data_IF_620770347497
#
_entry.id   IF_620770347497
#
_cell.length_a   1.000
_cell.length_b   1.000
_cell.length_c   1.000
_cell.angle_alpha   90.00
_cell.angle_beta   90.00
_cell.angle_gamma   90.00
#
_symmetry.space_group_name_H-M   'P 1'
#
loop_
_entity.id
_entity.type
_entity.pdbx_description
1 polymer ?
#
# COMPACT_ATOMS: atom_id res chain seq x y z
N UNK A 1 1.01 25.71 5.72
CA UNK A 1 0.16 25.28 4.46
C UNK A 1 1.14 24.39 3.65
N UNK A 2 0.78 22.77 3.64
CA UNK A 2 1.64 21.91 3.30
C UNK A 2 0.88 21.15 2.72
N UNK A 3 0.67 21.48 1.55
CA UNK A 3 0.05 20.04 -0.03
C UNK A 3 1.33 18.97 0.30
N UNK A 4 0.60 18.01 1.24
CA UNK A 4 0.56 16.68 1.71
C UNK A 4 -0.27 16.17 0.24
N UNK A 5 0.37 16.47 -1.31
CA UNK A 5 -0.11 15.88 -2.21
C UNK A 5 -0.03 14.47 -2.18
N UNK A 6 -0.96 13.44 -1.61
CA UNK A 6 -0.66 11.57 -1.64
C UNK A 6 -0.62 11.57 -3.10
N UNK A 7 0.25 10.75 -3.53
CA UNK A 7 0.28 9.81 -4.91
C UNK A 7 -0.13 8.57 -4.81
N UNK A 8 -0.87 8.35 -6.16
CA UNK A 8 -1.29 6.53 -6.16
C UNK A 8 -0.46 6.05 -7.05
N UNK A 9 0.40 5.23 -6.65
CA UNK A 9 1.41 4.42 -7.25
C UNK A 9 0.51 3.38 -8.31
N UNK A 10 0.51 3.44 -9.66
CA UNK A 10 0.25 1.83 -10.42
C UNK A 10 1.60 1.59 -10.80
N UNK A 11 1.91 0.05 -10.16
CA UNK A 11 3.09 -0.60 -10.83
C UNK A 11 2.08 -1.01 -11.95
N UNK A 12 3.07 -0.97 -13.20
CA UNK A 12 2.39 -1.84 -14.60
C UNK A 12 2.60 -3.07 -14.99
N UNK A 13 4.27 -3.47 -13.99
CA UNK A 13 4.15 -5.10 -14.15
C UNK A 13 3.10 -6.04 -13.86
N UNK A 14 1.96 -5.11 -12.15
CA UNK A 14 0.72 -5.75 -11.58
C UNK A 14 0.34 -6.13 -12.42
N UNK A 15 -0.30 -5.55 -14.01
CA UNK A 15 -1.35 -5.47 -14.99
C UNK A 15 -1.24 -6.38 -15.80
N UNK A 16 0.17 -7.28 -16.08
CA UNK A 16 0.05 -7.99 -17.47
C UNK A 16 0.55 -9.54 -16.54
N UNK A 17 -1.05 -10.30 -16.97
CA UNK A 17 -0.58 -11.44 -16.75
C UNK A 17 0.11 -12.25 -17.76
N UNK A 18 1.05 -12.30 -18.04
CA UNK A 18 1.78 -13.00 -19.17
C UNK A 18 3.80 -13.14 -19.03
N UNK A 19 4.02 -13.78 -20.09
CA UNK A 19 5.47 -14.23 -19.82
C UNK A 19 6.53 -12.73 -20.34
N UNK A 20 5.97 -12.04 -20.75
CA UNK A 20 6.92 -10.48 -20.81
C UNK A 20 6.30 -9.93 -19.52
N UNK A 21 7.69 -9.78 -18.55
CA UNK A 21 7.47 -8.69 -17.58
C UNK A 21 8.13 -7.69 -18.30
N UNK A 22 7.07 -6.59 -18.42
CA UNK A 22 6.61 -5.38 -19.19
C UNK A 22 7.97 -4.74 -17.60
N UNK A 23 8.47 -3.94 -18.30
CA UNK A 23 9.33 -2.71 -17.72
C UNK A 23 8.77 -2.40 -16.66
N UNK A 24 9.83 -2.50 -15.10
CA UNK A 24 9.34 -1.86 -14.08
C UNK A 24 9.16 -0.73 -13.57
N UNK A 25 7.66 -0.50 -14.60
CA UNK A 25 7.97 1.23 -14.87
C UNK A 25 6.51 1.04 -13.25
N UNK A 26 6.55 2.43 -12.62
CA UNK A 26 5.67 3.00 -11.77
C UNK A 26 5.37 3.88 -12.11
N UNK A 27 3.79 4.80 -12.15
CA UNK A 27 3.51 5.74 -12.54
C UNK A 27 2.85 6.16 -11.44
N UNK A 28 3.09 7.13 -10.89
CA UNK A 28 2.78 8.09 -10.04
C UNK A 28 2.17 8.91 -10.78
N UNK A 29 0.57 9.17 -10.11
CA UNK A 29 -0.86 10.01 -10.09
C UNK A 29 -0.70 10.64 -8.54
N UNK A 30 -0.90 12.11 -9.04
CA UNK A 30 -1.38 13.42 -7.67
C UNK A 30 -2.50 12.40 -7.51
N UNK A 31 -3.07 12.33 -6.21
CA UNK A 31 -4.20 11.52 -5.59
C UNK A 31 -4.73 12.76 -4.30
N UNK A 32 -5.75 13.52 -4.77
CA UNK A 32 -6.12 14.27 -3.60
C UNK A 32 -7.55 13.64 -2.74
N UNK A 33 -6.89 12.82 -1.92
CA UNK A 33 -8.07 12.43 -1.09
C UNK A 33 -9.24 12.92 -0.72
N UNK A 34 -10.65 12.67 -0.77
CA UNK A 34 -11.60 13.44 -0.84
C UNK A 34 -11.93 13.96 0.41
N UNK A 35 -12.61 15.53 0.71
CA UNK A 35 -12.41 15.79 1.74
C UNK A 35 -13.67 15.28 2.77
N UNK A 36 -13.60 14.94 4.13
CA UNK A 36 -14.08 14.01 5.53
C UNK A 36 -15.00 14.89 5.75
N UNK A 37 -15.27 15.95 5.11
CA UNK A 37 -15.98 17.40 6.14
C UNK A 37 -15.41 18.86 6.44
N UNK A 38 -15.70 19.58 7.07
CA UNK A 38 -15.28 20.46 7.46
C UNK A 38 -14.63 20.85 8.61
N UNK A 39 -14.10 19.62 9.57
CA UNK A 39 -13.78 20.09 10.72
C UNK A 39 -12.04 18.92 10.39
N UNK A 40 -11.16 19.74 10.93
CA UNK A 40 -9.89 19.11 10.57
C UNK A 40 -9.50 17.70 11.31
N UNK A 41 -10.46 17.24 12.87
CA UNK A 41 -10.32 16.05 13.40
C UNK A 41 -10.73 14.91 12.37
N UNK A 42 -11.70 15.38 11.43
CA UNK A 42 -12.44 14.42 10.41
C UNK A 42 -11.02 13.67 8.78
N UNK A 43 -9.73 14.36 9.51
CA UNK A 43 -8.69 13.79 8.60
C UNK A 43 -8.10 12.61 8.95
N UNK A 44 -8.10 11.99 7.54
CA UNK A 44 -7.23 10.49 8.19
C UNK A 44 -5.96 10.60 8.55
N UNK A 45 -5.99 9.54 9.62
CA UNK A 45 -4.69 9.57 10.18
C UNK A 45 -3.79 9.12 8.89
N UNK A 46 -2.40 9.16 8.72
CA UNK A 46 -1.46 9.01 7.75
C UNK A 46 -0.46 8.30 8.47
N UNK A 47 0.07 6.59 7.78
CA UNK A 47 0.80 6.32 8.13
C UNK A 47 2.64 7.23 8.07
N UNK A 48 3.23 7.38 9.45
CA UNK A 48 4.06 8.32 9.88
C UNK A 48 5.58 7.33 9.37
N UNK A 49 5.15 5.78 9.47
CA UNK A 49 6.18 4.96 9.42
C UNK A 49 7.18 4.83 7.75
N UNK A 50 8.60 4.91 7.74
CA UNK A 50 9.04 5.26 6.77
C UNK A 50 10.02 3.56 6.73
N UNK A 51 9.09 2.71 5.52
CA UNK A 51 9.65 1.67 5.13
C UNK A 51 10.77 1.29 4.07
N UNK A 52 11.24 0.05 4.89
CA UNK A 52 12.81 0.04 3.83
C UNK A 52 12.01 -0.63 2.08
N UNK A 53 13.01 -0.44 1.26
CA UNK A 53 12.79 -1.09 -0.07
C UNK A 53 12.28 -2.41 -0.05
N UNK A 54 13.21 -3.17 0.75
CA UNK A 54 12.79 -4.39 1.17
C UNK A 54 11.30 -4.85 1.38
N UNK A 55 10.84 -3.98 2.54
CA UNK A 55 9.27 -4.19 3.49
C UNK A 55 8.58 -3.30 2.07
N UNK A 56 9.01 -2.51 1.36
CA UNK A 56 8.05 -1.48 0.29
C UNK A 56 7.64 -2.79 -0.68
N UNK A 57 8.61 -3.49 -1.05
CA UNK A 57 8.32 -4.89 -1.93
C UNK A 57 7.38 -5.79 -1.06
N UNK A 58 7.35 -6.17 -0.38
CA UNK A 58 7.09 -7.12 0.75
C UNK A 58 5.29 -6.08 0.66
N UNK A 59 5.39 -5.39 0.93
CA UNK A 59 4.00 -4.94 1.14
C UNK A 59 3.44 -4.94 -0.67
N UNK A 60 4.05 -4.55 -1.60
CA UNK A 60 3.58 -5.07 -2.98
C UNK A 60 3.57 -6.14 -3.08
N UNK A 61 3.90 -7.27 -2.73
CA UNK A 61 3.79 -8.65 -2.99
C UNK A 61 2.31 -9.15 -2.41
N UNK A 62 2.19 -8.18 -1.28
CA UNK A 62 0.95 -8.50 -0.24
C UNK A 62 -0.39 -8.04 -1.35
N UNK A 63 -0.24 -7.07 -1.46
CA UNK A 63 -0.85 -6.40 -2.27
C UNK A 63 -1.77 -7.16 -3.39
N UNK A 64 -0.60 -8.39 -4.04
CA UNK A 64 -1.35 -9.39 -5.31
C UNK A 64 -1.93 -10.67 -4.97
N UNK A 65 -2.92 -10.88 -5.85
CA UNK A 65 -3.74 -12.08 -5.22
C UNK A 65 -2.30 -13.21 -5.75
N UNK A 66 -2.65 -13.84 -4.47
CA UNK A 66 -1.60 -15.45 -4.55
C UNK A 66 -1.16 -15.76 -2.63
N UNK A 67 0.18 -15.75 -2.65
CA UNK A 67 0.86 -16.20 -1.70
C UNK A 67 1.74 -15.38 -1.28
N UNK A 68 2.38 -14.58 -0.68
CA UNK A 68 3.26 -14.01 -0.22
C UNK A 68 4.21 -13.66 1.07
N UNK A 69 4.99 -14.27 1.65
CA UNK A 69 5.76 -14.99 2.20
C UNK A 69 6.72 -14.11 3.23
N UNK A 70 6.57 -13.37 4.15
CA UNK A 70 7.47 -11.97 4.54
C UNK A 70 8.50 -12.74 5.68
N UNK A 71 9.89 -12.90 5.23
CA UNK A 71 10.79 -13.20 6.04
C UNK A 71 11.35 -12.36 6.66
N UNK A 72 11.66 -12.26 8.34
CA UNK A 72 12.82 -11.48 8.65
C UNK A 72 13.09 -11.49 10.06
N UNK A 73 14.52 -11.06 10.81
CA UNK A 73 14.87 -11.50 11.54
C UNK A 73 13.81 -10.61 12.68
N UNK A 74 14.15 -11.07 14.16
CA UNK A 74 13.40 -10.51 15.46
C UNK A 74 13.71 -8.75 15.08
N UNK A 75 12.89 -7.79 15.55
CA UNK A 75 12.26 -6.38 14.87
C UNK A 75 12.42 -5.69 13.88
N UNK A 76 12.21 -6.47 12.74
CA UNK A 76 12.41 -5.97 11.45
C UNK A 76 10.99 -5.04 11.09
N UNK A 77 10.35 -5.13 12.22
CA UNK A 77 9.47 -4.07 11.46
C UNK A 77 8.00 -4.91 11.05
N UNK A 78 8.33 -6.49 10.79
CA UNK A 78 7.03 -7.18 10.22
C UNK A 78 5.51 -7.04 10.11
N UNK A 79 5.20 -6.45 11.49
CA UNK A 79 3.67 -5.92 12.24
C UNK A 79 3.35 -5.04 11.66
N UNK A 80 4.41 -3.77 11.36
CA UNK A 80 4.14 -2.78 10.59
C UNK A 80 4.07 -2.64 8.51
N UNK A 81 4.66 -3.91 8.25
CA UNK A 81 4.06 -4.79 6.80
C UNK A 81 2.61 -5.12 7.32
N UNK A 82 2.60 -5.96 7.77
CA UNK A 82 1.16 -6.44 7.80
C UNK A 82 0.04 -5.47 7.95
N UNK A 83 0.39 -4.39 8.64
CA UNK A 83 -1.03 -3.35 9.16
C UNK A 83 -0.75 -2.36 8.03
N UNK A 84 -0.20 -2.37 6.86
CA UNK A 84 0.05 -1.34 6.21
C UNK A 84 -0.27 -2.31 4.83
N UNK A 85 -0.18 -3.67 4.91
CA UNK A 85 -0.89 -4.19 3.79
C UNK A 85 -2.18 -4.19 4.15
N UNK A 86 -2.80 -4.76 5.30
CA UNK A 86 -4.51 -4.66 5.26
C UNK A 86 -5.07 -3.35 5.82
N UNK A 87 -4.25 -2.26 6.07
CA UNK A 87 -4.81 -1.10 5.75
C UNK A 87 -5.26 -0.71 4.10
N UNK A 88 -4.20 -1.35 3.36
CA UNK A 88 -3.91 -1.09 1.64
C UNK A 88 -5.41 -1.70 1.39
N UNK A 89 -5.62 -3.11 1.82
CA UNK A 89 -6.62 -3.65 0.98
C UNK A 89 -8.05 -3.54 1.70
N UNK A 90 -8.25 -2.85 2.96
CA UNK A 90 -9.16 -2.26 3.50
C UNK A 90 -9.59 -0.99 2.69
N UNK A 91 -9.01 -0.01 1.95
CA UNK A 91 -9.16 0.46 1.16
C UNK A 91 -9.85 0.51 -0.10
N UNK A 92 -8.66 -0.37 -0.38
CA UNK A 92 -8.83 -0.70 -2.26
C UNK A 92 -9.83 -1.23 -2.66
N UNK A 93 -10.18 -2.93 -1.56
CA UNK A 93 -11.40 -3.46 -1.82
C UNK A 93 -12.36 -3.51 -0.77
N UNK A 94 -13.22 -2.25 -0.42
CA UNK A 94 -14.09 -2.47 0.15
C UNK A 94 -14.94 -3.51 0.63
N UNK A 95 -15.33 -4.16 -0.73
CA UNK A 95 -16.36 -4.70 -1.07
C UNK A 95 -15.90 -6.30 -0.20
N UNK A 96 -14.53 -6.23 -0.05
CA UNK A 96 -13.67 -8.03 0.90
C UNK A 96 -13.69 -7.71 1.99
N UNK A 97 -13.36 -8.87 2.49
CA UNK A 97 -12.93 -9.23 3.86
C UNK A 97 -12.05 -9.86 4.37
N UNK A 98 -11.59 -9.29 4.89
CA UNK A 98 -10.12 -9.72 5.26
C UNK A 98 -10.10 -10.86 6.43
N UNK A 99 -9.41 -12.05 6.46
CA UNK A 99 -9.30 -12.60 7.81
C UNK A 99 -8.15 -12.68 8.54
N UNK A 100 -7.80 -12.22 9.75
CA UNK A 100 -6.64 -12.49 10.55
C UNK A 100 -5.97 -13.65 10.90
N UNK A 101 -5.70 -14.09 11.44
CA UNK A 101 -4.99 -15.12 12.40
C UNK A 101 -3.66 -15.62 13.28
#
# INVERSE_FOLDING_TARGET
>A
YQYSISFRLTFCDLRSKGEHAGEKLIILEPYKIPNRGPYPFSQPRQNTVRFTPTQIEGIKAGMQPGLTLIVGPPGTGKTDVAVQIISNIYHNYPDQRTLIV
#
